data_IF_898311509514
#
_entry.id   IF_898311509514
#
_cell.length_a   1.000
_cell.length_b   1.000
_cell.length_c   1.000
_cell.angle_alpha   90.00
_cell.angle_beta   90.00
_cell.angle_gamma   90.00
#
_symmetry.space_group_name_H-M   'P 1'
#
loop_
_entity.id
_entity.type
_entity.pdbx_description
1 polymer ?
#
# COMPACT_ATOMS: atom_id res chain seq x y z
N UNK A 1 -20.52 22.16 34.67
CA UNK A 1 -20.17 23.32 33.82
C UNK A 1 -18.80 23.10 33.63
N UNK A 2 -18.33 22.19 32.63
CA UNK A 2 -17.18 22.58 32.12
C UNK A 2 -17.03 21.83 30.88
N UNK A 3 -17.05 22.14 29.80
CA UNK A 3 -16.78 21.71 28.43
C UNK A 3 -15.63 22.49 28.31
N UNK A 4 -14.55 20.63 28.58
CA UNK A 4 -13.50 20.43 28.12
C UNK A 4 -13.40 20.30 26.40
N UNK A 5 -13.05 21.34 25.78
CA UNK A 5 -12.65 21.55 24.30
C UNK A 5 -12.17 20.49 23.96
N UNK A 6 -13.00 19.36 23.44
CA UNK A 6 -12.03 18.54 22.40
C UNK A 6 -11.36 19.02 20.92
N UNK A 7 -9.90 19.74 21.26
CA UNK A 7 -9.28 20.69 20.09
C UNK A 7 -9.57 19.48 19.03
N UNK A 8 -10.48 19.90 17.95
CA UNK A 8 -10.41 19.14 16.99
C UNK A 8 -9.01 19.25 15.85
N UNK A 9 -8.43 18.29 16.13
CA UNK A 9 -6.76 18.20 15.42
C UNK A 9 -7.31 18.12 13.69
N UNK A 10 -7.08 19.49 12.95
CA UNK A 10 -7.14 19.25 11.36
C UNK A 10 -6.31 17.78 11.03
N UNK A 11 -6.84 17.11 10.15
CA UNK A 11 -6.16 16.57 9.76
C UNK A 11 -5.56 16.80 8.39
N UNK A 12 -4.63 16.72 8.17
CA UNK A 12 -3.82 16.72 6.91
C UNK A 12 -4.43 15.97 5.79
N UNK A 13 -4.65 16.41 4.47
CA UNK A 13 -4.78 14.88 3.15
C UNK A 13 -4.22 15.12 2.45
N UNK A 14 -2.98 14.57 1.73
CA UNK A 14 -2.27 14.76 0.49
C UNK A 14 -2.57 13.73 -0.49
N UNK A 15 -2.94 14.35 -1.58
CA UNK A 15 -2.93 13.18 -2.44
C UNK A 15 -1.99 13.33 -3.52
N UNK A 16 -1.69 11.75 -3.63
CA UNK A 16 -0.15 12.37 -4.63
C UNK A 16 -0.23 10.93 -5.90
N UNK A 17 0.47 11.39 -6.61
CA UNK A 17 0.90 10.37 -7.73
C UNK A 17 -0.10 10.59 -8.90
N UNK A 18 -0.36 9.63 -9.73
CA UNK A 18 -1.08 9.25 -10.80
C UNK A 18 -1.20 7.93 -11.63
N UNK A 19 -2.51 7.28 -11.18
CA UNK A 19 -2.84 6.12 -12.26
C UNK A 19 -2.47 6.29 -13.64
N UNK A 20 -1.66 5.87 -13.93
CA UNK A 20 -1.81 5.49 -15.73
C UNK A 20 -2.96 5.21 -16.30
N UNK A 21 -3.88 5.96 -17.02
CA UNK A 21 -5.51 5.01 -17.67
C UNK A 21 -6.71 5.71 -16.96
N UNK A 22 -6.06 6.44 -15.40
CA UNK A 22 -7.15 7.02 -14.89
C UNK A 22 -7.17 8.54 -14.53
N UNK A 23 -8.23 9.21 -14.84
CA UNK A 23 -8.35 10.79 -14.49
C UNK A 23 -8.73 10.57 -13.25
N UNK A 24 -8.67 11.98 -12.36
CA UNK A 24 -9.22 11.87 -11.40
C UNK A 24 -8.55 11.06 -10.15
N UNK A 25 -8.32 10.36 -9.91
CA UNK A 25 -8.01 9.56 -9.01
C UNK A 25 -6.31 9.42 -8.51
N UNK A 26 -5.57 9.85 -7.55
CA UNK A 26 -4.60 9.97 -7.02
C UNK A 26 -3.71 8.10 -7.07
N UNK A 27 -2.64 8.25 -7.11
CA UNK A 27 -2.27 6.78 -6.44
C UNK A 27 -2.17 6.47 -5.51
N UNK A 28 -2.07 7.47 -4.46
CA UNK A 28 -1.76 7.36 -3.33
C UNK A 28 -2.64 8.39 -2.35
N UNK A 29 -3.22 8.34 -1.11
CA UNK A 29 -3.18 8.96 -0.19
C UNK A 29 -2.89 8.90 1.12
N UNK A 30 -2.23 10.25 1.47
CA UNK A 30 -1.24 10.46 3.27
C UNK A 30 -2.41 11.15 3.65
N UNK A 31 -3.03 10.48 4.92
CA UNK A 31 -3.87 11.47 5.69
C UNK A 31 -3.01 11.30 7.35
N UNK A 32 -2.86 12.79 7.77
CA UNK A 32 -1.99 12.78 9.02
C UNK A 32 -2.43 13.69 10.12
N UNK A 33 -2.82 13.78 11.17
CA UNK A 33 -3.06 14.73 11.62
C UNK A 33 -2.20 15.51 12.28
N UNK A 34 -2.18 16.60 12.31
CA UNK A 34 -1.50 18.00 12.77
C UNK A 34 -2.13 18.75 14.15
N UNK A 35 -0.77 18.53 14.57
CA UNK A 35 0.00 17.71 14.85
C UNK A 35 0.34 16.06 15.25
N UNK A 36 1.05 15.19 14.58
CA UNK A 36 0.73 14.15 14.88
C UNK A 36 0.38 13.93 16.18
N UNK A 37 -0.81 12.77 16.41
CA UNK A 37 -0.91 12.28 17.33
C UNK A 37 0.04 10.72 18.19
N UNK A 38 0.73 10.47 17.74
CA UNK A 38 1.71 9.10 17.64
C UNK A 38 2.43 8.99 16.81
N UNK A 39 3.61 8.11 17.07
CA UNK A 39 5.39 8.21 16.33
C UNK A 39 5.20 7.01 15.97
N UNK A 40 3.38 6.53 14.73
CA UNK A 40 3.53 5.90 13.89
C UNK A 40 2.71 6.00 12.85
N UNK A 41 3.32 5.40 11.47
CA UNK A 41 2.37 5.75 10.41
C UNK A 41 1.83 4.11 9.86
N UNK A 42 0.51 4.23 9.49
CA UNK A 42 0.58 2.86 8.81
C UNK A 42 0.26 2.53 7.54
N UNK A 43 1.03 2.09 6.56
CA UNK A 43 1.07 1.73 5.06
C UNK A 43 0.34 0.85 4.92
N UNK A 44 -0.32 0.99 4.08
CA UNK A 44 -1.45 -0.24 2.83
C UNK A 44 -1.08 0.02 1.72
N UNK A 45 0.41 -0.72 0.97
CA UNK A 45 0.73 -0.94 -0.24
C UNK A 45 -0.04 -1.41 -1.65
N UNK A 46 -1.07 -2.67 -0.72
CA UNK A 46 -1.36 -3.44 -1.70
C UNK A 46 -3.36 -3.21 -1.73
N UNK A 47 -3.63 -2.43 -1.09
CA UNK A 47 -5.33 -2.28 -0.57
C UNK A 47 -6.08 -1.65 -2.29
N UNK A 48 -5.09 -1.11 -3.27
CA UNK A 48 -5.48 -0.49 -4.38
C UNK A 48 -6.51 -1.34 -5.04
N UNK A 49 -7.20 -0.37 -5.75
CA UNK A 49 -8.91 -1.42 -6.41
C UNK A 49 -8.59 -0.54 -7.54
N UNK A 50 -8.20 0.92 -7.71
CA UNK A 50 -8.70 1.83 -8.70
C UNK A 50 -8.00 1.18 -10.04
N UNK A 51 -8.68 0.07 -10.65
CA UNK A 51 -7.98 -0.50 -12.28
C UNK A 51 -8.60 0.28 -13.32
N UNK A 52 -8.08 0.96 -14.14
CA UNK A 52 -8.76 1.53 -15.06
C UNK A 52 -8.24 0.49 -16.20
N UNK A 53 -9.26 0.68 -17.16
CA UNK A 53 -9.97 -0.05 -18.10
C UNK A 53 -9.20 -0.82 -19.01
N UNK A 54 -8.26 0.22 -19.49
CA UNK A 54 -7.35 -0.62 -20.32
C UNK A 54 -6.16 -1.29 -19.56
N UNK A 55 -6.07 -1.41 -18.31
CA UNK A 55 -5.56 -2.51 -17.54
C UNK A 55 -6.08 -3.94 -17.46
N UNK A 56 -7.71 -3.54 -17.07
CA UNK A 56 -8.48 -4.74 -16.91
C UNK A 56 -8.36 -5.64 -18.28
N UNK A 57 -8.82 -4.69 -19.03
CA UNK A 57 -8.62 -5.51 -20.71
C UNK A 57 -6.98 -6.24 -21.05
N UNK A 58 -6.36 -6.07 -20.71
CA UNK A 58 -5.19 -6.67 -20.21
C UNK A 58 -4.88 -7.77 -19.31
N UNK A 59 -5.79 -7.80 -18.62
CA UNK A 59 -5.56 -8.84 -17.64
C UNK A 59 -6.30 -10.30 -18.21
N UNK A 60 -5.26 -11.23 -17.68
CA UNK A 60 -6.74 -12.53 -18.09
C UNK A 60 -7.26 -12.86 -16.49
N UNK A 61 -8.75 -13.13 -16.83
CA UNK A 61 -9.15 -13.27 -15.71
C UNK A 61 -9.33 -12.14 -15.05
N UNK A 62 -9.72 -10.89 -14.74
CA UNK A 62 -9.16 -9.90 -14.08
C UNK A 62 -10.06 -9.97 -12.69
N UNK A 63 -11.39 -10.77 -12.65
CA UNK A 63 -11.90 -10.94 -10.76
C UNK A 63 -11.02 -11.80 -10.51
N UNK A 64 -10.41 -12.91 -11.29
CA UNK A 64 -9.53 -13.71 -10.22
C UNK A 64 -8.06 -13.42 -9.73
N UNK A 65 -7.33 -12.42 -10.58
CA UNK A 65 -6.45 -11.79 -10.31
C UNK A 65 -6.90 -10.78 -9.36
N UNK A 66 -7.50 -9.82 -9.60
CA UNK A 66 -8.03 -9.23 -8.12
C UNK A 66 -7.72 -9.47 -6.94
N UNK A 67 -8.12 -10.60 -6.47
CA UNK A 67 -8.88 -11.34 -5.59
C UNK A 67 -7.61 -12.13 -4.83
N UNK A 68 -6.61 -12.53 -5.75
CA UNK A 68 -5.21 -12.78 -5.32
C UNK A 68 -4.09 -11.71 -5.13
N UNK A 69 -4.18 -10.65 -5.28
CA UNK A 69 -3.31 -9.90 -5.68
C UNK A 69 -3.78 -8.70 -4.63
N UNK A 70 -5.26 -7.95 -4.28
CA UNK A 70 -5.53 -7.53 -3.50
C UNK A 70 -5.19 -7.54 -2.03
N UNK A 71 -4.35 -7.01 -1.10
CA UNK A 71 -4.84 -7.04 0.17
C UNK A 71 -6.32 -6.48 0.46
N UNK A 72 -7.21 -6.94 0.19
CA UNK A 72 -8.53 -6.69 0.21
C UNK A 72 -9.06 -5.73 1.64
N UNK A 73 -9.62 -4.97 1.09
CA UNK A 73 -9.95 -4.49 2.84
C UNK A 73 -9.10 -3.93 3.81
N UNK A 74 -7.80 -4.48 3.88
CA UNK A 74 -7.00 -3.83 4.42
C UNK A 74 -7.11 -2.22 4.55
N UNK A 75 -6.99 -1.28 3.87
CA UNK A 75 -7.58 -0.13 3.83
C UNK A 75 -8.70 0.71 5.06
N UNK A 76 -9.92 -0.60 4.62
CA UNK A 76 -10.82 0.03 6.12
C UNK A 76 -10.44 -0.39 7.30
N UNK A 77 -9.81 -1.76 7.27
CA UNK A 77 -9.30 -2.25 8.69
C UNK A 77 -8.31 -0.86 9.38
N UNK A 78 -7.34 -0.28 8.60
CA UNK A 78 -6.30 0.99 8.77
C UNK A 78 -6.97 2.21 8.94
N UNK A 79 -8.11 2.51 7.92
CA UNK A 79 -9.15 3.83 8.83
C UNK A 79 -9.63 4.02 9.57
N UNK A 80 -9.98 2.68 10.10
CA UNK A 80 -10.81 2.47 11.37
C UNK A 80 -9.45 2.28 12.79
N UNK A 81 -8.62 1.87 12.49
CA UNK A 81 -7.30 1.88 13.07
C UNK A 81 -6.99 3.40 13.74
N UNK A 82 -6.90 4.15 12.25
CA UNK A 82 -6.43 5.22 12.16
C UNK A 82 -6.95 6.33 12.86
N UNK A 83 -8.28 6.53 12.78
CA UNK A 83 -9.38 6.93 13.18
C UNK A 83 -9.51 7.01 14.96
N UNK A 84 -9.19 5.94 15.38
CA UNK A 84 -9.28 5.49 16.94
C UNK A 84 -7.99 5.78 17.99
N UNK A 85 -6.77 5.89 16.88
CA UNK A 85 -5.06 5.81 17.51
C UNK A 85 -4.54 7.39 17.13
N UNK A 86 -4.95 8.20 15.92
CA UNK A 86 -4.66 8.88 15.52
C UNK A 86 -2.96 9.39 14.62
N UNK A 87 -3.06 7.93 14.35
CA UNK A 87 -1.86 7.44 13.94
C UNK A 87 -1.98 8.02 12.16
N UNK A 88 -1.13 8.21 11.67
CA UNK A 88 -0.87 8.91 10.28
C UNK A 88 -1.17 7.71 9.41
N UNK A 89 -1.90 7.80 7.91
CA UNK A 89 -2.33 6.89 6.93
C UNK A 89 -2.28 6.85 5.86
N UNK A 90 -0.90 5.82 4.70
CA UNK A 90 -0.84 6.03 3.17
C UNK A 90 -1.26 4.73 2.99
N UNK A 91 -2.48 5.18 2.43
CA UNK A 91 -3.37 4.47 1.11
C UNK A 91 -2.68 3.92 -0.14
N UNK A 92 -2.29 3.05 -0.47
CA UNK A 92 -2.04 3.12 -2.25
C UNK A 92 -3.84 2.90 -2.66
N UNK A 93 -4.19 3.51 -4.06
CA UNK A 93 -5.43 3.41 -4.68
C UNK A 93 -4.80 2.65 -6.19
N UNK A 94 -3.57 2.62 -6.50
CA UNK A 94 -3.00 1.98 -7.62
C UNK A 94 -3.55 1.07 -7.53
N UNK A 95 -3.85 -0.13 -7.99
CA UNK A 95 -3.48 -1.90 -8.20
C UNK A 95 -2.62 -2.14 -8.27
N UNK A 96 -2.03 -3.74 -7.28
CA UNK A 96 -0.45 -4.69 -7.15
C UNK A 96 -0.31 -4.57 -8.75
N UNK A 97 -1.45 -5.30 -9.27
CA UNK A 97 -1.51 -5.49 -10.37
C UNK A 97 -0.97 -4.48 -11.48
N UNK A 98 -1.01 -3.29 -11.53
CA UNK A 98 -0.08 -2.13 -12.15
C UNK A 98 1.09 -1.91 -11.87
N UNK A 99 1.51 -2.31 -10.63
CA UNK A 99 2.83 -1.81 -9.96
C UNK A 99 2.54 -2.57 -8.63
N UNK A 100 3.54 -3.35 -8.41
CA UNK A 100 3.76 -3.79 -6.64
C UNK A 100 4.56 -3.21 -5.83
N UNK A 101 4.49 -2.10 -5.27
CA UNK A 101 5.10 -1.03 -4.02
C UNK A 101 6.23 -1.59 -2.88
N UNK A 102 5.76 -2.92 -2.95
CA UNK A 102 6.94 -3.72 -1.82
C UNK A 102 7.59 -4.56 -3.28
N UNK A 103 7.95 -4.08 -3.83
CA UNK A 103 9.09 -4.59 -4.97
C UNK A 103 10.02 -3.40 -5.53
N UNK A 104 11.32 -3.92 -5.40
CA UNK A 104 12.55 -2.47 -5.86
C UNK A 104 12.00 -2.07 -7.44
N UNK A 105 12.57 -1.18 -7.84
CA UNK A 105 11.99 -1.04 -9.09
C UNK A 105 13.12 -1.45 -10.53
N UNK A 106 14.00 -2.38 -9.95
CA UNK A 106 15.05 -3.38 -10.54
C UNK A 106 14.43 -4.89 -10.82
N UNK A 107 13.65 -4.98 -9.66
CA UNK A 107 13.08 -6.61 -9.57
C UNK A 107 11.61 -6.86 -10.75
N UNK A 108 12.33 -6.71 -11.98
CA UNK A 108 11.83 -7.01 -13.18
C UNK A 108 11.75 -8.16 -13.87
N UNK A 109 10.49 -8.89 -14.35
CA UNK A 109 10.82 -9.70 -15.47
C UNK A 109 10.45 -9.66 -16.70
N UNK A 110 12.01 -9.08 -16.76
CA UNK A 110 11.90 -8.90 -18.73
C UNK A 110 11.22 -9.39 -20.07
N UNK A 111 11.10 -10.96 -19.45
CA UNK A 111 10.69 -11.19 -20.32
C UNK A 111 8.78 -11.09 -20.81
N UNK A 112 8.24 -10.08 -20.24
CA UNK A 112 6.98 -9.64 -20.07
C UNK A 112 6.98 -8.88 -20.96
N UNK A 113 8.32 -7.93 -21.43
CA UNK A 113 8.48 -6.88 -22.31
C UNK A 113 8.52 -7.39 -23.68
N UNK A 114 8.25 -6.17 -24.74
CA UNK A 114 8.53 -5.93 -25.81
C UNK A 114 9.67 -5.70 -26.63
N UNK A 115 10.27 -5.11 -25.77
CA UNK A 115 11.25 -4.46 -25.85
C UNK A 115 12.49 -5.23 -24.93
N UNK A 116 13.71 -5.87 -25.29
CA UNK A 116 14.37 -6.33 -24.00
C UNK A 116 15.76 -4.96 -23.71
N UNK A 117 15.27 -5.26 -22.22
CA UNK A 117 16.25 -3.46 -22.06
C UNK A 117 17.57 -3.50 -22.91
N UNK A 118 18.66 -1.88 -22.79
CA UNK A 118 19.44 -2.60 -24.17
C UNK A 118 20.70 -2.53 -23.35
N UNK A 119 21.52 -2.95 -24.09
CA UNK A 119 22.56 -4.29 -23.56
C UNK A 119 23.54 -3.07 -22.63
N UNK A 120 23.02 -1.90 -22.31
CA UNK A 120 23.68 -0.92 -21.28
C UNK A 120 23.53 -1.75 -19.84
N UNK A 121 22.30 -2.46 -19.54
CA UNK A 121 22.19 -3.27 -18.55
C UNK A 121 22.85 -4.43 -18.26
N UNK A 122 23.89 -4.15 -17.76
CA UNK A 122 24.81 -4.95 -17.09
C UNK A 122 24.47 -6.55 -16.88
N UNK A 123 24.89 -8.19 -16.90
CA UNK A 123 23.91 -9.08 -17.00
C UNK A 123 23.39 -9.16 -15.99
N UNK A 124 21.73 -8.64 -16.06
CA UNK A 124 20.65 -8.38 -14.76
C UNK A 124 20.30 -9.38 -15.08
N UNK A 125 19.93 -10.73 -13.66
CA UNK A 125 19.72 -11.41 -12.77
C UNK A 125 18.58 -10.96 -11.66
N UNK A 126 17.24 -11.40 -12.86
CA UNK A 126 16.25 -11.09 -12.13
C UNK A 126 16.09 -11.62 -10.97
N UNK A 127 15.69 -10.55 -9.85
CA UNK A 127 15.80 -10.94 -8.61
C UNK A 127 14.71 -12.56 -8.08
N UNK A 128 14.78 -13.20 -6.92
CA UNK A 128 13.83 -14.07 -6.94
C UNK A 128 12.51 -13.87 -7.29
N UNK A 129 11.90 -12.52 -6.61
CA UNK A 129 10.41 -12.71 -6.45
C UNK A 129 10.01 -12.43 -8.39
N UNK A 130 10.75 -11.47 -8.96
CA UNK A 130 10.76 -11.75 -10.34
C UNK A 130 10.85 -12.72 -11.34
N UNK A 131 11.57 -13.78 -10.79
CA UNK A 131 11.87 -15.07 -11.31
C UNK A 131 10.35 -16.18 -11.01
N UNK A 132 9.50 -15.68 -9.61
CA UNK A 132 8.84 -16.27 -9.27
C UNK A 132 7.54 -16.08 -9.82
N UNK A 133 7.41 -14.56 -10.62
CA UNK A 133 6.46 -14.01 -11.45
C UNK A 133 5.57 -13.12 -10.72
N UNK A 134 6.38 -12.82 -9.42
CA UNK A 134 5.68 -11.56 -8.64
C UNK A 134 7.00 -10.65 -8.44
N UNK A 135 7.53 -10.19 -9.16
CA UNK A 135 8.35 -8.86 -9.28
C UNK A 135 7.33 -7.83 -8.65
N UNK A 136 8.38 -6.62 -9.62
CA UNK A 136 7.40 -5.23 -9.43
C UNK A 136 6.25 -5.41 -10.14
N UNK A 137 6.23 -5.47 -11.49
CA UNK A 137 4.87 -6.08 -11.98
C UNK A 137 5.03 -7.38 -11.64
N UNK A 138 3.28 -8.50 -11.61
CA UNK A 138 3.11 -9.63 -11.31
C UNK A 138 2.90 -10.25 -12.76
N UNK A 139 3.51 -11.29 -12.86
CA UNK A 139 3.14 -12.06 -14.30
C UNK A 139 2.48 -13.02 -13.96
N UNK A 140 2.76 -14.10 -12.81
CA UNK A 140 1.79 -15.13 -12.99
C UNK A 140 1.26 -15.18 -11.78
N UNK A 141 0.05 -15.96 -11.11
CA UNK A 141 -0.75 -16.40 -10.00
C UNK A 141 -0.75 -17.57 -10.41
N UNK A 142 -0.88 -18.26 -8.89
CA UNK A 142 -1.09 -19.47 -8.94
C UNK A 142 -2.65 -19.90 -9.19
N UNK A 143 -2.77 -20.74 -10.27
CA UNK A 143 -4.56 -21.14 -10.53
C UNK A 143 -4.45 -20.65 -11.50
N UNK A 144 -3.86 -19.15 -12.15
CA UNK A 144 -3.86 -18.60 -13.74
C UNK A 144 -3.10 -19.11 -14.42
N UNK A 145 -1.87 -18.86 -13.93
CA UNK A 145 -0.35 -18.84 -14.65
C UNK A 145 -0.53 -17.28 -15.41
N UNK A 146 0.06 -17.17 -16.48
CA UNK A 146 0.05 -15.83 -17.07
C UNK A 146 -1.24 -14.98 -17.22
N UNK A 147 -0.76 -13.50 -16.18
CA UNK A 147 -1.39 -12.40 -15.81
C UNK A 147 -1.57 -11.65 -16.88
N UNK A 148 -1.20 -11.57 -18.16
CA UNK A 148 -1.14 -10.93 -18.79
C UNK A 148 -1.61 -11.28 -20.49
N UNK A 149 -2.21 -10.65 -21.20
CA UNK A 149 -3.08 -11.22 -22.79
C UNK A 149 -1.89 -11.04 -23.66
N UNK A 150 -1.09 -9.73 -23.52
CA UNK A 150 -0.16 -9.37 -24.45
C UNK A 150 0.90 -8.52 -23.85
N UNK A 151 2.13 -8.76 -24.03
CA UNK A 151 3.40 -8.17 -23.47
C UNK A 151 3.36 -6.63 -23.24
N UNK A 152 3.74 -5.86 -22.35
CA UNK A 152 4.07 -4.53 -21.90
C UNK A 152 5.44 -3.90 -22.72
N UNK A 153 5.06 -2.53 -22.60
CA UNK A 153 6.08 -1.59 -23.52
C UNK A 153 6.63 -1.11 -22.17
N UNK A 154 8.12 -0.96 -22.55
CA UNK A 154 9.11 -0.35 -21.27
C UNK A 154 8.86 1.29 -20.93
N UNK A 155 8.43 1.73 -21.99
CA UNK A 155 7.59 3.11 -21.43
C UNK A 155 6.62 3.23 -20.62
N UNK A 156 5.70 2.31 -20.67
CA UNK A 156 4.51 1.82 -19.94
C UNK A 156 5.09 1.74 -18.07
N UNK A 157 6.38 0.69 -18.65
CA UNK A 157 6.82 0.21 -16.97
C UNK A 157 7.77 1.76 -16.29
N UNK A 158 8.66 2.69 -17.23
CA UNK A 158 8.77 3.93 -16.78
C UNK A 158 7.55 5.08 -16.25
N UNK A 159 6.51 4.85 -16.83
CA UNK A 159 5.49 5.29 -16.20
C UNK A 159 5.00 5.50 -15.15
N UNK A 160 4.87 3.95 -14.85
CA UNK A 160 4.31 3.53 -13.76
C UNK A 160 5.21 3.62 -12.37
N UNK A 161 6.70 3.83 -12.70
CA UNK A 161 7.62 3.90 -11.58
C UNK A 161 7.57 5.74 -11.49
N UNK A 162 7.88 6.30 -12.28
CA UNK A 162 7.38 7.68 -12.06
C UNK A 162 6.25 8.06 -11.42
N UNK A 163 5.12 7.82 -12.29
CA UNK A 163 4.01 8.49 -11.40
C UNK A 163 3.26 7.69 -10.39
N UNK A 164 3.64 6.51 -9.96
CA UNK A 164 3.44 5.70 -8.69
C UNK A 164 4.26 5.37 -7.51
N UNK A 165 4.94 4.67 -8.14
CA UNK A 165 6.26 4.07 -7.23
C UNK A 165 7.35 5.08 -6.54
N UNK A 166 7.91 6.13 -6.97
CA UNK A 166 8.38 6.86 -6.77
C UNK A 166 8.08 8.07 -5.80
N UNK A 167 7.01 8.38 -6.03
CA UNK A 167 6.22 9.32 -5.27
C UNK A 167 5.29 8.91 -4.07
N UNK A 168 5.10 7.58 -4.23
CA UNK A 168 4.55 6.90 -3.08
C UNK A 168 5.73 6.65 -2.05
N UNK A 169 6.40 6.07 -2.26
CA UNK A 169 8.12 5.99 -1.57
C UNK A 169 8.62 7.12 -0.72
N UNK A 170 8.37 8.23 -1.84
CA UNK A 170 8.80 10.00 -1.48
C UNK A 170 7.79 10.62 -0.52
N UNK A 171 6.67 10.50 -1.00
CA UNK A 171 6.06 10.73 0.43
C UNK A 171 6.27 9.65 1.28
N UNK A 172 6.04 8.53 1.62
CA UNK A 172 6.14 7.69 2.82
C UNK A 172 7.37 8.27 3.70
N UNK A 173 8.63 8.61 3.09
CA UNK A 173 9.87 8.82 3.42
C UNK A 173 9.58 9.85 4.41
N UNK A 174 9.02 11.07 3.52
CA UNK A 174 9.15 12.58 4.13
C UNK A 174 8.02 12.58 5.54
N UNK A 175 6.85 11.40 5.39
CA UNK A 175 6.25 11.32 6.81
C UNK A 175 6.45 10.88 7.65
N UNK A 176 7.56 9.63 7.58
CA UNK A 176 8.52 8.99 8.47
C UNK A 176 9.62 9.94 9.04
N UNK A 177 10.53 10.80 8.22
CA UNK A 177 11.11 11.78 8.73
C UNK A 177 10.39 12.57 9.71
N UNK A 178 9.64 13.05 9.10
CA UNK A 178 8.81 14.05 9.95
C UNK A 178 8.17 13.31 11.65
N UNK A 179 7.71 12.39 11.83
CA UNK A 179 7.51 12.13 12.71
C UNK A 179 8.77 11.75 13.22
N UNK A 180 9.69 11.23 13.04
CA UNK A 180 11.06 10.97 13.82
C UNK A 180 11.38 12.08 14.49
N UNK A 181 11.57 13.41 13.47
CA UNK A 181 11.82 14.78 14.18
C UNK A 181 10.62 15.17 15.33
N UNK A 182 9.85 14.94 15.64
CA UNK A 182 9.03 15.10 16.50
C UNK A 182 9.21 14.26 17.40
N UNK A 183 9.18 12.83 17.28
CA UNK A 183 9.16 12.02 18.42
C UNK A 183 10.27 11.73 18.63
N UNK A 184 11.27 12.08 18.39
CA UNK A 184 12.78 11.18 18.70
C UNK A 184 13.17 9.69 17.78
N UNK A 185 12.12 9.02 17.87
CA UNK A 185 11.40 8.03 17.03
C UNK A 185 10.50 7.90 16.26
N UNK A 186 10.03 6.92 15.05
CA UNK A 186 8.99 6.39 14.54
C UNK A 186 8.87 4.69 14.11
N UNK A 187 7.62 4.43 14.14
CA UNK A 187 7.42 3.27 13.60
C UNK A 187 6.43 3.36 12.13
N UNK A 188 6.93 2.52 10.76
CA UNK A 188 5.94 2.19 9.87
C UNK A 188 5.23 1.10 10.28
N UNK A 189 3.91 0.64 10.25
CA UNK A 189 3.59 -0.54 10.20
C UNK A 189 2.96 -1.06 8.69
N UNK A 190 3.77 -1.78 8.41
CA UNK A 190 3.60 -1.93 6.78
C UNK A 190 2.22 -3.11 6.96
N UNK A 191 1.29 -2.44 6.57
CA UNK A 191 -0.10 -3.57 7.10
C UNK A 191 -0.52 -4.60 5.65
N UNK A 192 -0.31 -5.82 5.94
CA UNK A 192 -0.95 -6.39 5.30
C UNK A 192 -1.94 -7.33 5.08
N UNK A 193 -2.00 -8.24 4.26
CA UNK A 193 -3.06 -9.27 4.39
C UNK A 193 -2.54 -10.65 3.62
N UNK A 194 -2.57 -11.83 3.94
CA UNK A 194 -2.36 -13.10 3.71
C UNK A 194 -3.04 -14.46 3.42
N UNK A 195 -3.61 -14.88 2.73
CA UNK A 195 -4.49 -15.99 2.76
C UNK A 195 -4.21 -17.15 3.96
N UNK A 196 -5.19 -17.81 4.39
CA UNK A 196 -4.67 -18.89 5.18
C UNK A 196 -3.92 -19.60 5.42
N UNK A 197 -2.62 -19.50 6.29
CA UNK A 197 -1.82 -20.10 6.35
C UNK A 197 -2.11 -21.82 6.77
N UNK A 198 -1.48 -22.83 6.01
CA UNK A 198 -1.75 -24.27 5.88
C UNK A 198 -0.48 -24.29 7.10
N UNK A 199 -0.32 -25.38 8.07
CA UNK A 199 0.40 -26.11 8.60
C UNK A 199 0.68 -27.43 8.71
N UNK A 200 1.73 -28.05 8.13
CA UNK A 200 1.48 -29.51 8.25
C UNK A 200 1.89 -30.12 9.70
N UNK A 201 1.14 -31.35 10.01
CA UNK A 201 1.17 -31.97 11.49
C UNK A 201 0.15 -31.53 12.44
N UNK A 202 -1.04 -30.90 11.87
CA UNK A 202 -2.04 -30.74 12.98
C UNK A 202 -2.11 -29.10 13.95
N UNK A 203 -0.85 -28.47 13.70
CA UNK A 203 -0.60 -27.58 14.80
C UNK A 203 -1.64 -26.30 14.12
N UNK A 204 -2.27 -25.44 15.15
CA UNK A 204 -2.95 -24.40 14.47
C UNK A 204 -1.90 -23.26 13.89
N UNK A 205 -2.30 -22.99 12.58
CA UNK A 205 -1.92 -22.09 11.86
C UNK A 205 -1.84 -20.88 12.36
N UNK A 206 -0.90 -19.39 12.47
CA UNK A 206 -0.86 -18.29 12.93
C UNK A 206 -1.37 -17.43 12.12
N UNK A 207 -2.46 -16.94 12.95
CA UNK A 207 -3.09 -15.68 12.25
C UNK A 207 -2.14 -14.83 12.08
N UNK A 208 -1.40 -14.31 12.28
CA UNK A 208 -0.64 -12.89 12.16
C UNK A 208 1.05 -13.21 11.48
N UNK A 209 1.65 -12.97 11.06
CA UNK A 209 2.85 -13.00 10.66
C UNK A 209 4.05 -11.70 11.28
N UNK A 210 4.59 -11.54 11.61
CA UNK A 210 5.33 -10.24 12.08
C UNK A 210 6.83 -10.61 11.01
N UNK A 211 6.82 -9.60 10.03
CA UNK A 211 8.15 -9.75 9.44
C UNK A 211 9.21 -8.36 9.97
N UNK A 212 10.48 -8.24 10.32
CA UNK A 212 11.07 -7.35 10.89
C UNK A 212 12.32 -7.21 9.90
N UNK A 213 12.81 -8.23 9.29
CA UNK A 213 13.68 -8.97 8.15
C UNK A 213 14.41 -9.07 9.00
N UNK A 214 14.76 -10.30 9.67
CA UNK A 214 15.14 -10.78 10.74
C UNK A 214 15.87 -9.87 11.43
N UNK A 215 15.33 -9.17 12.16
CA UNK A 215 15.73 -7.60 13.32
C UNK A 215 17.03 -6.43 12.30
N UNK A 216 16.66 -6.54 11.43
CA UNK A 216 17.57 -5.19 10.36
C UNK A 216 16.23 -4.09 10.60
N UNK A 217 14.51 -4.82 10.55
CA UNK A 217 14.07 -3.35 10.21
C UNK A 217 13.43 -2.81 11.17
N UNK A 218 13.48 -3.12 12.67
CA UNK A 218 13.09 -2.76 13.78
C UNK A 218 13.90 -3.26 15.11
N UNK A 219 13.29 -2.97 16.37
CA UNK A 219 14.02 -3.01 17.32
C UNK A 219 13.58 -3.86 18.26
N UNK A 220 14.09 -5.13 18.64
CA UNK A 220 14.18 -6.02 18.99
C UNK A 220 12.76 -5.91 20.39
N UNK A 221 12.95 -5.45 21.48
CA UNK A 221 11.59 -4.95 21.78
C UNK A 221 10.43 -4.83 21.39
N UNK A 222 9.82 -3.91 20.68
CA UNK A 222 8.98 -3.70 19.87
C UNK A 222 8.61 -4.93 18.96
N UNK A 223 9.03 -6.11 18.38
CA UNK A 223 8.61 -7.38 18.12
C UNK A 223 8.78 -8.19 19.37
N UNK A 224 8.93 -7.72 20.22
CA UNK A 224 9.24 -9.17 21.72
C UNK A 224 7.25 -8.81 22.51
N UNK A 225 7.14 -7.14 22.36
CA UNK A 225 6.01 -6.32 22.65
C UNK A 225 4.70 -6.83 22.01
N UNK A 226 5.01 -6.70 20.49
CA UNK A 226 3.93 -7.26 19.76
C UNK A 226 3.47 -8.86 19.92
N UNK A 227 4.49 -9.83 19.81
CA UNK A 227 4.06 -11.32 20.23
C UNK A 227 3.60 -11.34 21.74
N UNK A 228 3.83 -10.56 22.74
CA UNK A 228 3.33 -10.34 24.58
C UNK A 228 1.87 -10.01 24.31
N UNK A 229 1.68 -9.16 23.31
CA UNK A 229 0.50 -8.79 22.65
C UNK A 229 -0.23 -9.21 22.35
N UNK A 230 -0.22 -10.17 20.78
CA UNK A 230 -1.05 -11.13 20.47
C UNK A 230 -1.08 -12.24 21.74
N UNK A 231 -0.26 -12.64 22.36
CA UNK A 231 -0.08 -14.07 23.16
C UNK A 231 -1.50 -13.56 24.57
N UNK A 232 -1.27 -12.30 25.13
CA UNK A 232 -2.62 -11.84 26.08
C UNK A 232 -3.48 -11.90 25.08
N UNK A 233 -3.82 -11.55 23.81
CA UNK A 233 -5.11 -12.02 23.12
C UNK A 233 -5.60 -13.03 22.96
N UNK A 234 -4.72 -14.25 23.11
CA UNK A 234 -4.99 -15.44 22.81
C UNK A 234 -4.51 -15.70 21.63
N UNK A 235 -4.19 -15.23 20.25
CA UNK A 235 -3.80 -15.21 19.00
C UNK A 235 -2.50 -15.61 18.58
N UNK A 236 -2.68 -16.70 17.57
CA UNK A 236 -1.24 -17.07 17.40
C UNK A 236 -0.74 -15.88 16.03
N UNK A 237 0.98 -15.84 16.38
CA UNK A 237 1.31 -14.94 15.60
C UNK A 237 3.19 -16.28 15.23
N UNK A 238 4.03 -15.28 13.94
CA UNK A 238 4.95 -16.09 13.65
C UNK A 238 5.53 -15.15 13.45
N UNK A 239 6.99 -15.22 13.42
CA UNK A 239 8.32 -14.33 13.78
C UNK A 239 8.46 -14.76 11.99
N UNK A 240 8.42 -13.68 10.64
CA UNK A 240 9.24 -13.92 9.68
C UNK A 240 8.99 -14.82 8.86
N UNK A 241 8.35 -15.78 9.20
CA UNK A 241 7.79 -16.51 8.07
C UNK A 241 6.65 -17.30 8.23
N UNK A 242 5.47 -17.31 6.96
CA UNK A 242 6.85 -17.16 5.28
C UNK A 242 6.87 -15.54 5.28
N UNK A 243 6.64 -14.74 5.88
CA UNK A 243 6.99 -12.98 5.49
C UNK A 243 7.62 -12.33 6.11
N UNK A 244 9.08 -12.02 5.69
CA UNK A 244 9.91 -11.67 6.53
C UNK A 244 10.11 -9.61 6.57
N UNK A 245 9.21 -9.76 5.37
CA UNK A 245 9.22 -8.14 5.00
C UNK A 245 9.95 -7.99 3.41
N UNK A 246 9.26 -6.99 2.68
CA UNK A 246 9.28 -6.45 1.88
C UNK A 246 10.61 -5.33 1.51
N UNK A 247 10.47 -4.96 0.57
CA UNK A 247 11.14 -3.60 0.19
C UNK A 247 10.79 -2.47 0.63
N UNK A 248 9.63 -2.12 1.30
CA UNK A 248 9.13 -1.12 2.20
C UNK A 248 9.90 -1.17 3.28
N UNK A 249 10.25 -2.39 3.99
CA UNK A 249 10.96 -2.57 5.18
C UNK A 249 12.38 -1.86 4.82
N UNK A 250 12.94 -2.59 3.68
CA UNK A 250 14.59 -3.00 3.29
C UNK A 250 14.62 -0.88 2.75
N UNK A 251 14.10 -0.53 2.45
CA UNK A 251 14.26 1.36 1.70
C UNK A 251 14.00 1.72 3.27
N UNK A 252 13.05 2.01 4.33
CA UNK A 252 12.61 2.80 4.97
C UNK A 252 13.04 2.75 6.61
N UNK A 253 13.44 1.58 6.54
CA UNK A 253 13.78 1.26 7.69
C UNK A 253 15.41 1.78 8.00
N UNK A 254 15.72 2.62 9.31
CA UNK A 254 16.79 2.89 10.33
C UNK A 254 16.57 2.96 11.60
N UNK A 255 16.57 1.82 12.33
CA UNK A 255 16.52 1.44 13.28
C UNK A 255 17.39 2.36 14.20
N UNK A 256 19.15 2.47 13.43
CA UNK A 256 19.91 3.41 13.97
C UNK A 256 19.74 4.60 14.21
N UNK A 257 18.83 5.48 13.32
CA UNK A 257 18.60 6.37 13.35
C UNK A 257 16.98 6.73 14.03
N UNK A 258 16.06 5.63 14.71
CA UNK A 258 15.50 5.52 15.51
C UNK A 258 13.73 5.63 14.41
N UNK A 259 13.98 5.12 12.67
CA UNK A 259 12.92 4.34 12.18
C UNK A 259 13.28 3.26 11.92
N UNK A 260 12.06 2.94 12.90
CA UNK A 260 11.89 1.41 12.83
C UNK A 260 10.45 1.04 11.94
N UNK A 261 10.50 -0.28 11.32
CA UNK A 261 9.77 -0.69 9.98
C UNK A 261 9.26 -2.27 10.46
N UNK A 262 8.24 -2.32 10.50
CA UNK A 262 7.13 -4.05 11.48
C UNK A 262 6.06 -4.16 9.98
N UNK A 263 6.60 -5.35 9.15
CA UNK A 263 5.46 -5.88 8.29
C UNK A 263 4.37 -6.85 9.10
N UNK A 264 3.24 -6.25 8.98
CA UNK A 264 1.96 -6.88 9.61
C UNK A 264 1.17 -7.50 8.67
N UNK A 265 1.30 -8.74 8.67
CA UNK A 265 0.26 -10.31 7.78
C UNK A 265 -0.58 -10.30 8.35
N UNK A 266 -1.65 -9.90 8.20
CA UNK A 266 -3.07 -10.53 8.70
C UNK A 266 -4.06 -11.51 7.47
N UNK A 267 -3.98 -12.74 8.61
CA UNK A 267 -4.69 -14.38 8.36
C UNK A 267 -6.23 -13.59 7.72
N UNK A 268 -6.55 -13.38 5.79
CA UNK A 268 -7.52 -12.66 5.23
C UNK A 268 -9.20 -13.62 6.14
N UNK A 269 -8.95 -14.74 6.59
CA UNK A 269 -10.47 -15.56 7.03
C UNK A 269 -10.78 -15.02 7.93
N UNK A 270 -10.15 -14.25 9.04
CA UNK A 270 -10.19 -13.98 10.30
C UNK A 270 -11.07 -12.54 10.47
N UNK A 271 -11.18 -12.10 9.17
CA UNK A 271 -11.63 -10.33 9.02
C UNK A 271 -12.62 -10.35 7.35
N UNK A 272 -12.44 -11.15 6.46
CA UNK A 272 -13.26 -11.03 5.78
C UNK A 272 -14.27 -12.03 5.71
N UNK A 273 -15.17 -12.71 4.63
CA UNK A 273 -16.47 -13.47 4.37
C UNK A 273 -15.71 -14.95 3.86
N UNK A 274 -16.51 -15.92 3.77
CA UNK A 274 -15.84 -17.25 3.45
C UNK A 274 -15.30 -17.59 1.85
N UNK A 275 -15.65 -16.93 1.27
CA UNK A 275 -15.01 -16.29 -0.14
C UNK A 275 -13.85 -15.53 -0.27
N UNK A 276 -13.20 -14.84 0.92
CA UNK A 276 -12.50 -13.88 0.83
C UNK A 276 -12.47 -13.03 -0.14
N UNK A 277 -13.52 -12.56 -0.01
CA UNK A 277 -13.20 -11.26 -0.97
C UNK A 277 -14.40 -10.07 -0.22
N UNK A 278 -15.56 -10.09 0.88
CA UNK A 278 -15.98 -9.11 1.48
C UNK A 278 -15.91 -8.54 2.65
N UNK A 279 -15.57 -8.27 3.53
CA UNK A 279 -15.84 -7.83 4.72
C UNK A 279 -16.72 -8.67 5.51
N UNK A 280 -16.22 -9.38 6.45
CA UNK A 280 -17.09 -10.53 7.06
C UNK A 280 -17.27 -9.99 8.70
N UNK A 281 -18.13 -11.22 9.50
CA UNK A 281 -18.25 -10.75 10.82
C UNK A 281 -17.02 -10.95 11.84
N UNK A 282 -15.87 -10.78 11.49
CA UNK A 282 -15.05 -10.77 11.77
C UNK A 282 -14.39 -9.36 11.83
N UNK A 283 -14.96 -8.22 10.84
CA UNK A 283 -13.91 -7.25 10.48
C UNK A 283 -13.67 -5.84 11.72
N UNK A 284 -14.75 -6.48 12.30
CA UNK A 284 -15.21 -5.20 13.39
C UNK A 284 -13.67 -5.32 14.87
N UNK A 285 -14.12 -6.75 15.46
CA UNK A 285 -13.23 -7.90 16.24
C UNK A 285 -11.63 -7.42 15.74
N UNK A 286 -11.24 -7.56 14.46
CA UNK A 286 -10.31 -7.68 14.10
C UNK A 286 -9.13 -6.14 14.09
N UNK A 287 -9.92 -4.89 14.00
CA UNK A 287 -10.29 -3.68 13.77
C UNK A 287 -9.72 -3.28 15.05
N UNK A 288 -10.14 -3.41 16.42
CA UNK A 288 -10.43 -3.64 17.53
C UNK A 288 -9.04 -4.06 18.07
N UNK A 289 -8.84 -4.98 17.41
CA UNK A 289 -7.21 -6.01 18.05
C UNK A 289 -6.24 -5.15 17.94
N UNK A 290 -6.06 -4.80 16.07
CA UNK A 290 -4.86 -4.21 15.98
C UNK A 290 -5.25 -2.58 16.42
N UNK A 291 -6.03 -1.96 16.87
CA UNK A 291 -6.23 -1.07 17.52
C UNK A 291 -5.46 -0.92 18.84
N UNK A 292 -5.75 -1.96 19.40
CA UNK A 292 -4.88 -2.02 20.91
C UNK A 292 -3.32 -2.39 20.57
N UNK A 293 -2.71 -3.22 19.77
CA UNK A 293 -1.57 -3.37 19.12
C UNK A 293 -0.94 -2.12 18.91
N UNK A 294 -1.68 -1.56 18.35
CA UNK A 294 -1.07 -0.14 17.26
C UNK A 294 -0.68 1.11 18.60
N UNK A 295 -1.91 0.70 19.72
CA UNK A 295 -1.78 1.93 20.60
C UNK A 295 -0.03 1.35 21.70
N UNK A 296 -0.12 0.01 21.67
CA UNK A 296 0.97 -0.66 22.86
C UNK A 296 1.98 -0.02 22.18
N UNK A 297 2.26 -0.25 20.71
CA UNK A 297 3.89 0.07 20.05
C UNK A 297 3.55 1.68 20.12
N UNK A 298 2.87 2.30 19.93
CA UNK A 298 3.05 4.21 20.27
C UNK A 298 3.06 4.68 21.24
N UNK A 299 2.97 3.85 21.97
CA UNK A 299 3.78 3.89 23.74
C UNK A 299 5.36 3.89 23.78
N UNK A 300 5.48 2.60 23.54
CA UNK A 300 7.29 2.11 23.39
C UNK A 300 8.15 2.63 22.33
N UNK A 301 7.38 3.50 20.80
CA UNK A 301 7.96 3.93 20.30
C UNK A 301 8.68 5.31 20.84
N UNK A 302 7.60 6.18 21.42
CA UNK A 302 7.36 7.15 22.23
C UNK A 302 8.46 7.11 23.20
N UNK A 303 8.80 5.96 23.99
CA UNK A 303 9.82 5.88 24.88
C UNK A 303 11.20 5.34 24.63
N UNK A 304 11.19 4.90 23.22
CA UNK A 304 12.43 4.98 22.65
C UNK A 304 13.07 6.28 21.98
N UNK A 305 12.22 6.74 21.44
CA UNK A 305 12.62 8.76 21.23
C UNK A 305 13.05 9.17 21.95
N UNK A 306 12.44 9.30 23.55
CA UNK A 306 12.69 9.99 24.63
C UNK A 306 14.42 9.83 25.55
N UNK A 307 14.45 8.08 25.10
CA UNK A 307 15.65 7.80 25.22
C UNK A 307 16.81 8.31 24.17
N UNK A 308 16.60 8.36 22.96
CA UNK A 308 17.19 9.18 22.03
C UNK A 308 17.12 11.13 21.97
N UNK A 309 16.17 11.24 22.46
CA UNK A 309 16.50 12.43 22.56
C UNK A 309 16.79 13.35 23.64
N UNK A 310 17.31 13.35 24.56
CA UNK A 310 18.48 13.86 25.52
C UNK A 310 19.14 15.47 25.42
N UNK A 311 19.00 15.48 23.85
CA UNK A 311 19.54 17.15 23.14
C UNK A 311 18.74 18.01 22.33
N UNK A 312 17.56 17.06 21.88
CA UNK A 312 17.23 17.70 20.52
C UNK A 312 16.14 18.00 20.30
N UNK A 313 14.87 18.27 21.60
CA UNK A 313 13.24 18.63 21.48
C UNK A 313 13.07 20.25 20.93
N UNK A 314 14.43 21.28 21.05
CA UNK A 314 14.26 22.73 20.52
C UNK A 314 13.90 22.33 19.14
N UNK A 315 14.93 21.48 18.40
CA UNK A 315 15.07 21.80 16.88
C UNK A 315 13.72 20.89 16.06
N UNK A 316 13.37 19.81 16.96
CA UNK A 316 12.36 19.13 16.23
C UNK A 316 10.92 20.33 15.78
N UNK A 317 10.78 21.27 16.90
CA UNK A 317 9.79 22.15 16.87
C UNK A 317 10.09 22.99 15.37
N UNK A 318 11.32 23.39 14.76
CA UNK A 318 10.97 24.20 13.45
C UNK A 318 10.91 23.29 12.42
N UNK A 319 11.48 21.52 12.01
CA UNK A 319 11.11 21.38 11.25
C UNK A 319 9.56 20.88 10.77
N UNK A 320 8.54 20.90 12.48
CA UNK A 320 7.74 20.78 12.09
C UNK A 320 6.35 22.00 11.41
N UNK A 321 7.25 22.89 11.19
CA UNK A 321 6.99 24.08 10.64
C UNK A 321 7.09 23.91 8.96
N UNK A 322 7.67 23.19 8.47
CA UNK A 322 8.06 23.34 6.93
C UNK A 322 6.61 22.16 6.40
N UNK A 323 5.74 23.19 5.46
CA UNK A 323 5.10 22.05 4.93
C UNK A 323 5.66 21.36 4.01
N UNK A 324 5.06 19.73 3.60
CA UNK A 324 5.69 18.60 2.74
C UNK A 324 5.43 19.67 1.52
N UNK A 325 6.43 19.81 0.30
CA UNK A 325 6.54 20.35 -0.38
C UNK A 325 5.95 19.85 -1.72
N UNK A 326 5.02 20.15 -2.42
CA UNK A 326 4.32 19.91 -2.99
C UNK A 326 5.27 19.37 -4.19
N UNK A 327 6.21 19.38 -4.78
CA UNK A 327 7.33 18.56 -5.67
C UNK A 327 6.34 17.49 -6.18
N UNK A 328 5.74 16.85 -6.41
CA UNK A 328 4.73 15.63 -6.40
C UNK A 328 3.88 15.71 -7.17
N UNK A 329 2.85 16.96 -7.88
CA UNK A 329 1.80 17.16 -8.28
C UNK A 329 2.72 17.98 -9.62
N UNK A 330 3.07 17.50 -11.14
CA UNK A 330 3.82 17.97 -12.47
C UNK A 330 2.44 19.38 -12.51
N UNK A 331 3.15 20.37 -12.62
CA UNK A 331 1.92 21.65 -12.88
C UNK A 331 1.83 21.78 -13.95
N UNK A 332 0.38 21.97 -14.15
CA UNK A 332 -0.53 21.42 -15.60
C UNK A 332 -0.96 22.71 -15.86
N UNK A 333 -0.16 23.93 -15.58
CA UNK A 333 -0.12 25.32 -15.86
C UNK A 333 1.18 25.70 -16.09
N UNK A 334 1.83 25.71 -16.91
CA UNK A 334 3.14 25.93 -17.23
C UNK A 334 3.50 25.73 -18.78
N UNK A 335 2.46 26.91 -19.46
CA UNK A 335 2.31 26.52 -21.31
C UNK A 335 1.47 27.51 -21.48
N UNK A 336 1.56 28.99 -21.12
CA UNK A 336 1.48 30.05 -21.63
C UNK A 336 2.33 31.05 -21.70
N UNK A 337 3.41 30.77 -23.21
CA UNK A 337 4.39 31.87 -23.64
C UNK A 337 4.82 31.16 -25.12
N UNK A 338 4.11 32.11 -26.15
CA UNK A 338 4.93 32.74 -27.38
C UNK A 338 4.35 31.68 -28.67
N UNK A 339 3.43 32.80 -29.08
CA UNK A 339 2.50 32.34 -30.50
C UNK A 339 3.24 32.67 -31.59
N UNK A 340 2.68 31.39 -31.83
CA UNK A 340 3.42 31.51 -34.17
C UNK A 340 1.45 31.39 -34.56
N UNK A 341 1.18 32.22 -35.22
CA UNK A 341 -0.15 32.01 -35.91
C UNK A 341 0.47 31.04 -37.15
N UNK A 342 -0.39 29.84 -37.43
CA UNK A 342 -0.50 29.54 -38.54
C UNK A 342 -1.65 29.57 -38.90
N UNK A 343 -1.97 30.43 -39.68
CA UNK A 343 -3.74 30.60 -40.73
C UNK A 343 -4.09 28.96 -41.48
N UNK A 344 -5.01 28.63 -41.47
CA UNK A 344 -5.64 28.11 -42.60
C UNK A 344 -5.55 26.28 -41.98
N UNK A 345 -7.52 26.57 -41.29
CA UNK A 345 -8.12 25.39 -41.81
C UNK A 345 -9.41 25.70 -40.82
N UNK A 346 -10.30 26.41 -41.41
CA UNK A 346 -11.79 26.48 -41.73
C UNK A 346 -12.61 24.76 -42.20
N UNK A 347 -13.34 24.35 -41.04
CA UNK A 347 -14.46 23.34 -41.35
C UNK A 347 -15.30 23.39 -40.17
N UNK A 348 -16.67 23.58 -40.01
CA UNK A 348 -17.86 24.02 -39.00
C UNK A 348 -18.12 23.28 -38.00
N UNK A 349 -18.12 23.81 -36.70
CA UNK A 349 -18.70 23.07 -36.00
C UNK A 349 -20.40 23.16 -35.95
N UNK A 350 -21.09 22.14 -36.27
CA UNK A 350 -22.50 22.00 -35.48
C UNK A 350 -23.06 21.47 -34.27
N UNK A 351 -23.57 22.63 -33.62
CA UNK A 351 -24.41 22.09 -32.40
C UNK A 351 -25.08 21.18 -32.39
N UNK A 352 -25.48 20.36 -31.72
CA UNK A 352 -26.84 19.83 -31.62
C UNK A 352 -27.09 19.74 -30.01
N UNK A 353 -28.03 20.31 -29.85
CA UNK A 353 -28.84 20.61 -28.40
C UNK A 353 -29.87 19.59 -28.04
N UNK A 354 -29.76 19.25 -26.96
CA UNK A 354 -31.14 18.04 -26.36
C UNK A 354 -31.17 17.05 -26.28
N UNK A 355 -31.31 17.03 -24.75
CA UNK A 355 -32.02 15.86 -24.34
C UNK A 355 -31.33 14.89 -22.97
N UNK A 356 -32.14 15.42 -21.70
CA UNK A 356 -31.98 15.06 -20.25
C UNK A 356 -31.92 13.10 -20.54
N UNK A 357 -31.71 12.53 -19.65
CA UNK A 357 -31.77 11.05 -19.35
C UNK A 357 -30.79 11.00 -18.10
N UNK A 358 -31.27 10.71 -17.22
CA UNK A 358 -30.49 9.75 -16.33
C UNK A 358 -30.48 8.73 -16.79
N UNK A 359 -28.99 8.32 -16.57
CA UNK A 359 -28.61 6.74 -17.11
C UNK A 359 -27.76 5.97 -15.05
N UNK A 360 -29.26 5.50 -14.86
CA UNK A 360 -28.39 4.58 -13.57
C UNK A 360 -27.54 3.21 -14.27
N UNK A 361 -25.97 3.26 -13.97
CA UNK A 361 -25.02 2.30 -14.01
C UNK A 361 -25.76 1.05 -13.02
N UNK A 362 -26.56 0.26 -14.15
CA UNK A 362 -26.56 -0.80 -13.24
C UNK A 362 -25.60 -2.23 -13.50
N UNK A 363 -24.54 -2.77 -13.13
CA UNK A 363 -23.23 -3.45 -13.04
C UNK A 363 -24.57 -4.74 -13.10
N UNK A 364 -24.60 -5.25 -14.54
CA UNK A 364 -24.98 -7.31 -14.61
C UNK A 364 -23.92 -7.45 -13.83
N UNK A 365 -24.33 -8.86 -13.19
CA UNK A 365 -23.44 -9.67 -13.08
C UNK A 365 -24.12 -10.91 -13.50
N UNK A 366 -23.54 -11.22 -14.67
CA UNK A 366 -23.91 -12.67 -15.18
C UNK A 366 -24.19 -13.83 -14.20
N UNK A 367 -24.75 -14.77 -13.65
CA UNK A 367 -24.73 -16.00 -13.21
C UNK A 367 -24.61 -16.42 -13.72
N UNK A 368 -23.47 -17.35 -14.05
CA UNK A 368 -23.39 -18.48 -15.15
C UNK A 368 -22.78 -19.45 -13.78
N UNK A 369 -23.82 -20.68 -13.64
CA UNK A 369 -24.06 -21.69 -13.05
C UNK A 369 -23.11 -23.09 -13.51
N UNK A 370 -21.75 -23.30 -12.89
CA UNK A 370 -21.33 -24.60 -13.09
C UNK A 370 -20.80 -24.95 -11.82
N UNK A 371 -21.39 -26.41 -11.63
CA UNK A 371 -21.71 -27.15 -11.05
C UNK A 371 -20.31 -27.29 -10.50
N UNK A 372 -19.77 -27.82 -8.92
CA UNK A 372 -18.04 -28.16 -8.67
C UNK A 372 -17.69 -29.85 -9.26
N UNK A 373 -17.08 -30.15 -10.10
CA UNK A 373 -16.44 -31.46 -10.06
C UNK A 373 -14.95 -31.25 -9.30
N UNK A 374 -15.20 -32.49 -8.47
CA UNK A 374 -13.89 -33.03 -7.56
C UNK A 374 -13.00 -33.25 -8.33
N UNK A 375 -12.03 -32.64 -8.38
CA UNK A 375 -10.62 -32.90 -8.62
C UNK A 375 -9.66 -33.24 -7.80
N UNK A 376 -8.77 -34.38 -7.10
CA UNK A 376 -8.01 -34.60 -6.65
C UNK A 376 -6.89 -34.60 -6.86
N UNK A 377 -5.71 -33.17 -6.33
CA UNK A 377 -4.29 -33.28 -6.29
C UNK A 377 -4.04 -31.70 -5.79
N UNK A 378 -3.50 -32.12 -4.84
CA UNK A 378 -2.65 -30.92 -4.10
C UNK A 378 -1.84 -32.41 -3.04
N UNK A 379 -0.60 -33.23 -3.70
CA UNK A 379 0.70 -33.34 -3.21
C UNK A 379 1.95 -32.40 -3.13
#
# INVERSE_FOLDING_TARGET
>A
MDEAGQSRRDSQVLDGGAIPGSLGIPAFTLTSPQPSAIPVLIAVPHAGRAYPGSLLERMRNPGFAALRLEDRYVDRLAERITKATGAALLIAHAPRAMIDLNRATDDVDWDMFSSRAPDSVGSYTPGRRARSGLGLIPRRLPGLGELWNRRHHEDELKARIADIHEPYHSCLHQALEQLRARWGAALLLDLHSMPPLILRGGQPAPEFVLGDRFGAACDGALIGSSFSYFSEMRRGAAHNRPYAGGYVLERHAAPQRGIHALQLEVDRSSYLDGRLAEPGKGFAAMAGLLTGLVRKLAGEVADLGRLRGGADWAEAAEYTKSPIKNHLVPDARAGQGSGRRCTKCTMPYRRHEGSTGKTENKIVLLQGGCKPRADPLFR
#
